data_IF_042370221229
#
_entry.id   IF_042370221229
#
_cell.length_a   1.000
_cell.length_b   1.000
_cell.length_c   1.000
_cell.angle_alpha   90.00
_cell.angle_beta   90.00
_cell.angle_gamma   90.00
#
_symmetry.space_group_name_H-M   'P 1'
#
loop_
_entity.id
_entity.type
_entity.pdbx_description
1 polymer ?
#
# COMPACT_ATOMS: atom_id res chain seq x y z
N UNK A 1 27.41 10.84 -20.74
CA UNK A 1 26.65 10.17 -21.85
C UNK A 1 26.38 9.02 -21.30
N UNK A 2 24.84 8.88 -20.56
CA UNK A 2 24.16 7.61 -20.74
C UNK A 2 22.52 7.80 -20.91
N UNK A 3 22.76 7.77 -22.05
CA UNK A 3 21.41 7.50 -22.94
C UNK A 3 20.99 6.83 -24.18
N UNK A 4 22.08 5.08 -23.23
CA UNK A 4 22.41 4.68 -24.39
C UNK A 4 22.10 2.74 -23.78
N UNK A 5 21.06 2.87 -23.35
CA UNK A 5 20.60 1.45 -23.73
C UNK A 5 19.23 1.54 -22.24
N UNK A 6 18.33 2.01 -22.68
CA UNK A 6 16.90 1.59 -22.94
C UNK A 6 15.97 1.46 -23.34
N UNK A 7 16.24 -0.24 -23.61
CA UNK A 7 15.49 -1.07 -24.92
C UNK A 7 14.17 -0.72 -24.74
N UNK A 8 13.64 -0.05 -26.12
CA UNK A 8 12.84 -0.29 -27.10
C UNK A 8 11.25 -0.53 -26.48
N UNK A 9 10.73 0.25 -24.80
CA UNK A 9 9.81 0.69 -24.30
C UNK A 9 9.74 1.81 -24.59
N UNK A 10 8.90 2.97 -25.27
CA UNK A 10 9.13 4.72 -25.64
C UNK A 10 8.55 4.97 -24.25
N UNK A 11 9.28 5.55 -23.54
CA UNK A 11 9.29 6.08 -21.75
C UNK A 11 8.71 7.63 -22.19
N UNK A 12 7.04 7.36 -22.16
CA UNK A 12 6.17 8.92 -22.01
C UNK A 12 6.72 10.04 -21.11
N UNK A 13 7.55 10.74 -22.06
CA UNK A 13 8.30 11.93 -21.32
C UNK A 13 7.36 12.90 -21.32
N UNK A 14 6.01 13.09 -21.45
CA UNK A 14 5.52 14.09 -21.29
C UNK A 14 5.02 14.64 -19.89
N UNK A 15 5.10 13.81 -18.78
CA UNK A 15 4.53 13.81 -17.46
C UNK A 15 5.97 14.05 -16.04
N UNK A 16 7.15 14.49 -17.00
CA UNK A 16 8.29 14.92 -16.71
C UNK A 16 8.07 15.95 -15.55
N UNK A 17 8.48 15.61 -14.44
CA UNK A 17 8.34 16.43 -13.44
C UNK A 17 9.73 17.12 -12.67
N UNK A 18 10.53 17.99 -12.24
CA UNK A 18 11.37 18.28 -11.28
C UNK A 18 11.26 19.33 -10.24
N UNK A 19 12.14 18.95 -9.13
CA UNK A 19 11.80 20.26 -8.79
C UNK A 19 13.01 20.37 -7.01
N UNK A 20 13.61 21.34 -6.53
CA UNK A 20 14.72 21.12 -5.46
C UNK A 20 14.02 21.12 -4.14
N UNK A 21 14.64 19.66 -3.73
CA UNK A 21 14.08 20.47 -1.74
C UNK A 21 15.63 20.23 -1.20
N UNK A 22 16.23 20.57 0.07
CA UNK A 22 17.27 21.37 0.71
C UNK A 22 18.55 20.81 -0.15
N UNK A 23 18.75 21.90 -1.45
CA UNK A 23 19.42 21.46 -2.70
C UNK A 23 19.56 20.64 -3.12
N UNK A 24 18.89 19.40 -2.92
CA UNK A 24 18.84 17.88 -3.58
C UNK A 24 18.08 18.28 -5.33
N UNK A 25 18.22 17.78 -6.17
CA UNK A 25 17.55 18.29 -7.06
C UNK A 25 16.96 16.80 -7.27
N UNK A 26 15.56 16.44 -7.37
CA UNK A 26 14.39 15.03 -7.87
C UNK A 26 13.70 15.24 -8.86
N UNK A 27 14.17 14.66 -9.51
CA UNK A 27 13.07 14.54 -11.18
C UNK A 27 12.33 12.85 -11.11
N UNK A 28 10.92 12.75 -11.46
CA UNK A 28 9.95 11.97 -11.74
C UNK A 28 9.95 11.69 -13.48
N UNK A 29 9.89 10.62 -13.78
CA UNK A 29 9.42 10.69 -15.46
C UNK A 29 7.60 10.26 -15.08
N UNK A 30 6.53 10.13 -14.14
CA UNK A 30 5.81 9.45 -14.33
C UNK A 30 4.71 10.30 -12.88
N UNK A 31 5.21 11.08 -13.06
CA UNK A 31 4.77 12.17 -11.67
C UNK A 31 4.82 13.30 -12.16
N UNK A 32 3.93 14.70 -11.96
CA UNK A 32 3.81 15.81 -11.23
C UNK A 32 3.52 16.49 -10.45
N UNK A 33 2.58 15.61 -8.94
CA UNK A 33 2.25 15.86 -8.00
C UNK A 33 3.32 16.52 -7.19
N UNK A 34 2.81 17.60 -6.44
CA UNK A 34 3.48 18.32 -5.09
C UNK A 34 3.91 16.96 -4.32
N UNK A 35 5.17 16.91 -3.99
CA UNK A 35 5.38 15.51 -2.49
C UNK A 35 6.69 16.32 -1.52
N UNK A 36 6.68 15.90 -0.44
CA UNK A 36 8.16 16.07 0.47
C UNK A 36 8.23 14.99 0.42
N UNK A 37 9.93 14.80 -0.18
CA UNK A 37 10.82 13.65 0.00
C UNK A 37 11.19 13.87 1.58
N UNK A 38 10.56 12.45 1.94
CA UNK A 38 11.07 12.41 3.45
C UNK A 38 12.64 12.50 3.75
N UNK A 39 12.53 12.87 4.65
CA UNK A 39 14.51 12.30 5.68
C UNK A 39 14.47 10.97 5.84
N UNK A 40 15.78 10.06 5.36
CA UNK A 40 15.70 8.95 5.29
C UNK A 40 15.62 8.28 7.20
N UNK A 41 14.75 7.69 7.50
CA UNK A 41 13.99 7.31 8.81
C UNK A 41 13.78 5.71 8.72
N UNK A 42 14.23 5.35 9.77
CA UNK A 42 14.15 3.72 10.20
C UNK A 42 12.07 3.75 10.02
N UNK A 43 12.34 2.43 11.07
CA UNK A 43 10.49 2.13 11.32
C UNK A 43 9.72 3.47 11.27
N UNK A 44 8.89 3.41 10.21
CA UNK A 44 7.89 4.22 9.76
C UNK A 44 6.74 3.98 10.77
N UNK A 45 6.86 3.24 11.41
CA UNK A 45 5.14 2.82 12.64
C UNK A 45 5.92 2.94 13.99
N UNK A 46 7.40 3.51 14.18
CA UNK A 46 8.03 3.96 15.43
C UNK A 46 7.38 5.34 16.09
N UNK A 47 6.88 6.02 14.97
CA UNK A 47 6.67 7.35 15.55
C UNK A 47 5.31 7.60 16.24
N UNK A 48 5.56 8.99 17.12
CA UNK A 48 4.49 8.89 17.74
C UNK A 48 3.36 9.56 17.29
N UNK A 49 1.81 9.31 17.08
CA UNK A 49 1.00 9.95 16.89
C UNK A 49 0.87 9.31 15.27
N UNK A 50 0.88 8.32 14.90
CA UNK A 50 0.94 8.02 13.24
C UNK A 50 -0.30 8.55 12.84
N UNK A 51 -0.19 8.48 11.94
CA UNK A 51 -1.24 9.47 10.73
C UNK A 51 -1.45 8.70 9.12
N UNK A 52 -2.63 8.65 8.54
CA UNK A 52 -2.30 8.00 7.11
C UNK A 52 -1.75 9.18 6.40
N UNK A 53 -1.91 10.27 6.40
CA UNK A 53 -1.20 11.28 5.70
C UNK A 53 0.43 10.99 5.50
N UNK A 54 0.71 10.39 6.87
CA UNK A 54 2.67 10.31 6.79
C UNK A 54 2.60 9.37 5.97
N UNK A 55 1.87 8.08 5.45
CA UNK A 55 2.28 7.14 4.34
C UNK A 55 1.61 7.50 2.69
N UNK A 56 0.91 9.03 2.51
CA UNK A 56 0.52 9.41 1.38
C UNK A 56 1.89 10.35 0.64
N UNK A 57 2.95 10.23 1.16
CA UNK A 57 4.41 10.86 0.53
C UNK A 57 5.60 9.58 0.39
N UNK A 58 5.87 9.70 -0.61
CA UNK A 58 6.85 8.67 -1.35
C UNK A 58 8.06 8.73 -0.39
N UNK A 59 8.27 7.20 -0.32
CA UNK A 59 9.11 6.28 0.49
C UNK A 59 10.52 6.13 -0.27
N UNK A 60 11.86 6.23 0.76
CA UNK A 60 12.79 5.65 0.29
C UNK A 60 12.60 4.15 0.36
N UNK A 61 13.36 3.90 -0.80
CA UNK A 61 13.43 2.31 -1.14
C UNK A 61 14.25 1.19 -0.27
N UNK A 62 13.91 0.35 0.14
CA UNK A 62 14.30 -0.57 1.01
C UNK A 62 13.36 -1.94 0.93
N UNK A 63 13.97 -3.14 1.01
CA UNK A 63 13.35 -4.53 0.87
C UNK A 63 12.31 -4.60 2.30
N UNK A 64 12.49 -3.66 3.29
CA UNK A 64 11.46 -4.06 4.55
C UNK A 64 9.64 -2.66 3.96
N UNK A 65 10.39 -1.70 3.68
CA UNK A 65 9.54 -0.72 3.53
C UNK A 65 9.08 0.14 2.41
N UNK A 66 9.84 -0.49 1.39
CA UNK A 66 9.62 -0.37 -0.08
C UNK A 66 7.88 -0.25 -0.29
N UNK A 67 7.57 -1.49 0.06
CA UNK A 67 6.01 -1.73 -0.40
C UNK A 67 4.88 -0.35 0.19
N UNK A 68 5.67 0.87 0.92
CA UNK A 68 4.71 1.64 0.71
C UNK A 68 4.42 2.92 -0.18
N UNK A 69 5.32 2.41 -1.02
CA UNK A 69 4.96 3.17 -2.31
C UNK A 69 3.72 2.79 -2.57
N UNK A 70 2.77 1.74 -2.74
CA UNK A 70 1.91 1.46 -3.10
C UNK A 70 0.68 1.75 -2.70
N UNK A 71 0.76 2.12 -1.22
CA UNK A 71 -0.41 2.84 -0.65
C UNK A 71 -1.39 3.76 -1.14
N UNK A 72 -2.17 3.49 -1.61
CA UNK A 72 -3.58 4.14 -2.13
C UNK A 72 -3.97 5.77 -1.64
N UNK A 73 -3.59 6.83 -2.27
CA UNK A 73 -3.79 7.79 -1.96
C UNK A 73 -5.89 8.40 -1.63
N UNK A 74 -6.11 7.75 -2.53
CA UNK A 74 -7.32 7.89 -2.52
C UNK A 74 -8.45 6.27 -2.48
N UNK A 75 -8.04 5.65 -1.50
CA UNK A 75 -8.77 4.57 -1.38
C UNK A 75 -10.00 4.54 -1.81
N UNK A 76 -10.93 3.32 -2.49
CA UNK A 76 -12.11 2.88 -2.58
C UNK A 76 -12.44 1.77 -1.68
N UNK A 77 -13.90 1.84 -0.54
CA UNK A 77 -13.88 0.87 0.38
C UNK A 77 -15.38 0.23 -0.44
N UNK A 78 -16.12 0.41 -1.89
CA UNK A 78 -17.38 0.34 -2.00
C UNK A 78 -17.45 -0.68 -2.46
N UNK A 79 -16.32 -1.70 -2.78
CA UNK A 79 -16.23 -3.15 -3.31
C UNK A 79 -15.20 -4.31 -1.70
N UNK A 80 -16.19 -5.33 -2.23
CA UNK A 80 -15.44 -6.33 -1.19
C UNK A 80 -14.12 -6.58 -1.16
N UNK A 81 -13.14 -6.82 -0.25
CA UNK A 81 -13.90 -6.86 1.01
C UNK A 81 -13.47 -5.61 1.74
N UNK A 82 -13.91 -4.67 1.48
CA UNK A 82 -13.86 -3.75 1.83
C UNK A 82 -15.46 -2.87 2.61
N UNK A 83 -16.41 -3.31 1.73
CA UNK A 83 -17.61 -2.48 1.83
C UNK A 83 -18.30 -2.30 3.52
N UNK A 84 -17.25 -3.23 4.40
CA UNK A 84 -17.89 -3.06 6.02
C UNK A 84 -17.82 -1.67 5.86
N UNK A 85 -16.63 -1.08 5.65
CA UNK A 85 -15.84 0.34 6.03
C UNK A 85 -16.53 1.47 5.58
N UNK A 86 -17.42 1.07 4.10
CA UNK A 86 -17.87 2.05 3.32
C UNK A 86 -18.95 2.94 3.64
N UNK A 87 -19.80 2.19 5.29
CA UNK A 87 -20.96 3.15 5.91
C UNK A 87 -20.24 3.26 7.23
N UNK A 88 -20.60 4.63 7.88
CA UNK A 88 -20.69 4.84 9.33
C UNK A 88 -21.11 3.99 9.95
N UNK A 89 -20.19 3.78 11.00
CA UNK A 89 -21.11 2.34 11.77
C UNK A 89 -21.86 3.21 12.97
N UNK A 90 -22.16 2.42 13.84
CA UNK A 90 -23.03 2.92 14.96
C UNK A 90 -22.15 2.81 16.14
N UNK A 91 -22.63 3.88 16.98
CA UNK A 91 -21.61 4.22 18.26
C UNK A 91 -22.74 4.06 19.09
N UNK A 92 -22.11 2.99 20.07
CA UNK A 92 -23.13 2.34 21.32
C UNK A 92 -22.77 3.44 22.74
N UNK A 93 -23.95 3.31 23.46
CA UNK A 93 -23.38 4.00 25.05
C UNK A 93 -23.73 2.67 26.30
N UNK A 94 -22.86 2.38 26.53
CA UNK A 94 -23.03 1.31 27.71
C UNK A 94 -23.36 2.44 28.87
N UNK A 95 -24.58 1.36 29.31
CA UNK A 95 -25.28 2.32 30.35
C UNK A 95 -24.52 2.50 31.84
N UNK A 96 -24.10 1.06 32.04
CA UNK A 96 -23.62 1.16 33.38
C UNK A 96 -22.17 1.55 33.76
N UNK A 97 -21.34 1.79 32.35
CA UNK A 97 -20.16 2.35 32.63
C UNK A 97 -19.61 3.83 31.72
N UNK A 98 -20.95 4.29 31.45
CA UNK A 98 -20.60 5.74 30.98
C UNK A 98 -19.38 5.46 29.64
N UNK A 99 -19.70 4.48 28.79
CA UNK A 99 -18.47 3.83 27.96
C UNK A 99 -19.11 3.88 26.40
N UNK A 100 -18.27 4.12 25.27
CA UNK A 100 -19.11 4.50 24.25
C UNK A 100 -18.15 3.25 23.81
N UNK A 101 -18.68 2.50 22.60
CA UNK A 101 -17.95 1.93 21.33
C UNK A 101 -18.57 1.24 20.40
N UNK A 102 -18.05 1.10 19.22
CA UNK A 102 -18.46 0.42 17.90
C UNK A 102 -19.56 -0.67 18.07
N UNK A 103 -20.74 -0.37 17.60
CA UNK A 103 -22.07 -1.51 17.97
C UNK A 103 -20.73 -2.91 17.69
N UNK A 104 -21.63 -3.96 18.19
CA UNK A 104 -20.77 -5.62 18.24
C UNK A 104 -20.96 -5.98 16.65
N UNK A 105 -22.02 -5.77 16.11
CA UNK A 105 -22.00 -6.30 14.47
C UNK A 105 -21.56 -6.17 13.65
N UNK A 106 -21.04 -4.57 13.67
CA UNK A 106 -20.14 -3.52 13.04
C UNK A 106 -18.61 -4.24 13.18
N UNK A 107 -18.19 -4.18 14.62
CA UNK A 107 -17.36 -4.19 14.91
C UNK A 107 -16.46 -5.65 14.34
N UNK A 108 -17.31 -6.64 14.81
CA UNK A 108 -17.22 -7.99 14.50
C UNK A 108 -16.89 -8.08 12.91
N UNK A 109 -17.73 -7.47 12.50
CA UNK A 109 -17.60 -7.37 10.39
C UNK A 109 -16.28 -6.75 10.30
N UNK A 110 -15.28 -5.61 10.73
CA UNK A 110 -14.76 -5.08 10.43
C UNK A 110 -13.50 -6.00 11.19
N UNK A 111 -13.87 -6.74 12.27
CA UNK A 111 -12.64 -7.90 12.66
C UNK A 111 -12.39 -8.89 11.59
N UNK A 112 -13.19 -9.62 11.25
CA UNK A 112 -13.43 -10.22 9.89
C UNK A 112 -12.76 -10.14 8.40
N UNK A 113 -13.31 -8.84 8.24
CA UNK A 113 -12.17 -8.10 6.64
C UNK A 113 -10.87 -8.54 7.26
N UNK A 114 -10.21 -7.86 8.52
CA UNK A 114 -9.19 -7.42 9.22
C UNK A 114 -8.12 -9.11 9.20
N UNK A 115 -9.15 -10.37 9.64
CA UNK A 115 -8.42 -11.68 9.47
C UNK A 115 -8.24 -11.45 8.34
N UNK A 116 -9.51 -11.67 7.29
CA UNK A 116 -8.88 -12.28 5.87
C UNK A 116 -8.11 -11.57 5.29
N UNK A 117 -7.70 -10.24 5.50
CA UNK A 117 -6.58 -9.26 4.65
C UNK A 117 -5.59 -9.89 5.12
N UNK A 118 -4.96 -10.02 6.81
CA UNK A 118 -4.16 -10.87 7.41
C UNK A 118 -3.38 -12.04 6.48
N UNK A 119 -4.37 -12.56 7.14
CA UNK A 119 -4.03 -13.75 6.55
C UNK A 119 -3.82 -14.08 4.80
N UNK A 120 -4.21 -13.55 4.30
CA UNK A 120 -4.06 -13.39 2.59
C UNK A 120 -3.03 -12.94 2.04
N UNK A 121 -2.47 -11.68 2.76
CA UNK A 121 -1.23 -11.20 2.50
C UNK A 121 -0.23 -12.13 3.51
N UNK A 122 -0.52 -12.69 4.77
CA UNK A 122 0.93 -13.98 5.30
C UNK A 122 1.28 -14.56 4.18
N UNK A 123 0.33 -15.18 3.47
CA UNK A 123 0.49 -16.38 2.54
C UNK A 123 0.76 -16.45 1.00
N UNK A 124 0.90 -15.05 0.67
CA UNK A 124 1.31 -14.35 -0.57
C UNK A 124 2.48 -14.14 -0.31
N UNK A 125 3.07 -13.56 0.87
CA UNK A 125 4.20 -13.01 1.33
C UNK A 125 5.48 -14.44 1.58
N UNK A 126 4.77 -15.49 2.43
CA UNK A 126 5.36 -16.62 2.82
C UNK A 126 5.90 -17.47 1.08
N UNK A 127 4.63 -17.35 0.45
CA UNK A 127 4.83 -18.51 -0.83
C UNK A 127 5.79 -17.73 -1.61
N UNK A 128 5.97 -16.40 -1.89
CA UNK A 128 6.50 -16.25 -2.71
C UNK A 128 7.78 -15.46 -1.99
N UNK A 129 8.53 -15.55 -0.72
CA UNK A 129 9.09 -14.96 0.21
C UNK A 129 9.94 -13.09 -0.13
N UNK A 130 8.28 -12.64 -0.22
CA UNK A 130 8.59 -11.26 -0.33
C UNK A 130 8.50 -10.66 0.46
N UNK A 131 9.80 -9.23 0.60
CA UNK A 131 10.21 -8.88 1.43
C UNK A 131 9.05 -8.39 2.23
N UNK A 132 9.41 -7.51 3.30
CA UNK A 132 8.57 -6.71 4.01
C UNK A 132 7.43 -6.93 5.41
N UNK A 133 7.84 -5.60 6.11
CA UNK A 133 7.45 -5.79 7.43
C UNK A 133 5.73 -5.51 6.98
N UNK A 134 4.66 -6.10 8.12
CA UNK A 134 3.26 -5.77 7.76
C UNK A 134 2.73 -4.68 8.95
N UNK A 135 2.36 -3.43 8.57
CA UNK A 135 1.83 -2.36 9.53
C UNK A 135 1.06 -2.92 10.39
N UNK A 136 1.03 -2.06 11.51
CA UNK A 136 0.15 -2.65 12.61
C UNK A 136 -1.11 -3.13 12.18
N UNK A 137 -2.11 -3.83 12.86
CA UNK A 137 -3.65 -3.74 12.31
C UNK A 137 -4.34 -2.78 12.45
N UNK A 138 -5.39 -2.60 12.22
CA UNK A 138 -6.47 -1.70 12.80
C UNK A 138 -7.14 -2.12 14.10
N UNK A 139 -7.45 -2.71 14.33
CA UNK A 139 -7.67 -3.58 15.66
C UNK A 139 -6.80 -2.93 16.96
N UNK A 140 -5.39 -2.92 16.80
CA UNK A 140 -4.62 -2.30 17.30
C UNK A 140 -4.47 -0.98 17.90
N UNK A 141 -5.64 -0.44 17.19
CA UNK A 141 -5.91 1.52 17.32
C UNK A 141 -7.42 1.08 18.56
N UNK A 142 -7.99 0.53 18.80
CA UNK A 142 -8.71 -0.33 19.69
C UNK A 142 -10.52 0.41 18.94
N UNK A 143 -10.69 0.54 18.02
CA UNK A 143 -11.54 0.45 17.20
C UNK A 143 -12.88 -0.62 17.83
N UNK A 144 -12.66 -1.35 18.46
CA UNK A 144 -13.35 -2.93 18.98
C UNK A 144 -13.08 -2.35 20.71
N UNK A 145 -13.17 -1.73 20.87
CA UNK A 145 -13.10 -1.52 22.64
C UNK A 145 -13.64 -0.27 23.25
N UNK A 146 -14.36 -0.51 24.19
CA UNK A 146 -14.91 0.33 24.97
C UNK A 146 -13.79 1.64 25.53
N UNK A 147 -14.40 3.24 25.11
CA UNK A 147 -13.56 4.30 25.78
C UNK A 147 -14.94 5.18 26.15
N UNK A 148 -14.01 6.50 27.00
CA UNK A 148 -14.58 7.26 28.30
C UNK A 148 -15.20 8.49 27.59
N UNK A 149 -15.84 8.84 26.05
CA UNK A 149 -15.83 9.49 25.31
C UNK A 149 -17.11 8.86 23.80
N UNK A 150 -17.77 9.61 23.38
CA UNK A 150 -18.20 9.31 21.87
C UNK A 150 -17.48 10.01 20.73
N UNK A 151 -16.56 10.76 21.48
CA UNK A 151 -15.67 11.57 20.45
C UNK A 151 -14.68 10.85 20.61
N UNK A 152 -14.18 10.23 21.50
CA UNK A 152 -12.90 8.93 21.26
C UNK A 152 -12.75 7.72 20.45
N UNK A 153 -14.44 7.23 20.88
CA UNK A 153 -14.68 5.97 20.29
C UNK A 153 -14.52 6.59 18.56
N UNK A 154 -14.87 7.84 18.04
CA UNK A 154 -15.25 8.13 16.82
C UNK A 154 -13.25 8.35 16.24
N UNK A 155 -12.84 8.73 17.03
CA UNK A 155 -11.36 9.24 16.46
C UNK A 155 -10.62 7.49 16.56
N UNK A 156 -11.07 6.60 17.15
CA UNK A 156 -10.20 5.20 17.16
C UNK A 156 -11.18 4.38 15.89
N UNK A 157 -12.20 4.46 15.57
CA UNK A 157 -12.82 4.27 14.52
C UNK A 157 -12.34 4.64 13.10
N UNK A 158 -12.11 6.00 13.18
CA UNK A 158 -11.87 6.48 12.10
C UNK A 158 -10.01 6.20 11.91
N UNK A 159 -9.51 6.00 12.54
CA UNK A 159 -8.05 6.13 12.57
C UNK A 159 -7.52 4.31 12.13
N UNK A 160 -8.95 3.54 12.47
CA UNK A 160 -8.74 1.99 12.37
C UNK A 160 -9.25 1.84 10.68
N UNK A 161 -10.15 2.64 10.26
CA UNK A 161 -10.46 2.83 8.61
C UNK A 161 -9.43 3.14 7.95
N UNK A 162 -8.80 3.90 8.26
CA UNK A 162 -7.19 4.74 7.45
C UNK A 162 -6.71 3.87 7.24
N UNK A 163 -6.38 3.02 8.23
CA UNK A 163 -5.40 2.12 8.42
C UNK A 163 -5.74 0.64 7.57
N UNK A 164 -7.11 0.24 7.38
CA UNK A 164 -7.19 -0.61 6.45
C UNK A 164 -6.48 0.35 4.69
N UNK A 165 -6.92 1.19 4.51
CA UNK A 165 -6.28 1.85 3.82
C UNK A 165 -4.33 1.40 3.47
N UNK A 166 -3.78 1.41 4.35
CA UNK A 166 -2.08 1.06 4.59
C UNK A 166 -1.86 -0.25 4.12
N UNK A 167 -3.13 -1.26 4.83
CA UNK A 167 -3.33 -2.47 4.24
C UNK A 167 -3.66 -2.95 3.13
N UNK A 168 -4.69 -2.15 2.19
CA UNK A 168 -4.35 -2.03 0.85
C UNK A 168 -3.11 -2.05 0.48
N UNK A 169 -2.28 -0.47 0.83
CA UNK A 169 -1.49 -0.71 0.06
C UNK A 169 -0.01 -2.27 0.23
N UNK A 170 -0.24 -2.36 1.11
CA UNK A 170 0.57 -3.84 1.41
C UNK A 170 0.22 -4.88 0.88
N UNK A 171 -0.96 -5.11 0.85
CA UNK A 171 -1.25 -6.35 -0.14
C UNK A 171 -1.33 -5.89 -1.72
N UNK A 172 -2.10 -4.49 -2.14
CA UNK A 172 -1.50 -4.27 -3.55
C UNK A 172 -0.09 -4.42 -3.88
N UNK A 173 1.31 -3.93 -3.08
CA UNK A 173 2.59 -4.72 -3.51
C UNK A 173 2.65 -5.85 -3.47
N UNK A 174 2.19 -6.77 -2.39
CA UNK A 174 2.60 -8.35 -2.35
C UNK A 174 2.01 -8.80 -3.58
N UNK A 175 0.55 -8.68 -4.22
CA UNK A 175 0.13 -9.45 -5.86
C UNK A 175 1.06 -8.61 -6.83
N UNK A 176 1.16 -7.11 -6.71
CA UNK A 176 1.90 -6.99 -8.18
C UNK A 176 3.08 -7.58 -7.88
N UNK A 177 4.00 -8.04 -7.19
CA UNK A 177 5.41 -8.82 -6.60
C UNK A 177 5.28 -10.17 -7.34
N UNK A 178 3.76 -10.71 -7.36
CA UNK A 178 4.24 -12.21 -7.56
C UNK A 178 3.94 -12.33 -8.81
N UNK A 179 3.87 -11.27 -9.94
CA UNK A 179 4.19 -11.02 -11.56
C UNK A 179 5.83 -11.26 -11.72
N UNK A 180 6.21 -11.27 -10.86
CA UNK A 180 7.82 -11.85 -10.63
C UNK A 180 8.04 -13.58 -11.12
N UNK A 181 7.13 -13.76 -10.35
CA UNK A 181 6.83 -15.61 -10.25
C UNK A 181 5.83 -16.01 -11.23
N UNK A 182 5.29 -15.44 -12.51
CA UNK A 182 4.46 -16.03 -13.11
C UNK A 182 4.72 -17.35 -13.86
N UNK A 183 6.48 -17.20 -14.22
CA UNK A 183 6.89 -18.13 -15.37
C UNK A 183 7.08 -19.79 -14.43
N UNK A 184 6.68 -19.63 -13.00
CA UNK A 184 6.74 -21.02 -12.46
C UNK A 184 5.88 -22.05 -12.75
N UNK A 185 6.40 -23.05 -13.55
CA UNK A 185 5.33 -24.58 -14.41
C UNK A 185 4.37 -24.99 -13.54
N UNK A 186 4.40 -24.67 -12.37
CA UNK A 186 2.69 -24.85 -11.83
C UNK A 186 1.42 -23.68 -12.25
N UNK A 187 2.08 -22.62 -12.45
CA UNK A 187 1.56 -21.49 -12.28
C UNK A 187 0.61 -20.97 -13.87
N UNK A 188 0.98 -22.02 -15.17
CA UNK A 188 0.30 -21.98 -16.06
C UNK A 188 -1.22 -21.68 -16.54
N UNK A 189 -1.95 -21.09 -15.78
CA UNK A 189 -3.07 -21.36 -15.75
C UNK A 189 -4.44 -20.15 -16.19
N UNK A 190 -3.66 -19.15 -16.90
CA UNK A 190 -4.82 -18.52 -17.32
C UNK A 190 -4.90 -17.22 -15.82
N UNK A 191 -5.14 -17.46 -14.52
CA UNK A 191 -5.74 -16.65 -13.60
C UNK A 191 -3.87 -16.21 -13.15
N UNK A 192 -4.21 -15.09 -12.64
CA UNK A 192 -3.83 -14.47 -11.45
C UNK A 192 -2.68 -15.14 -10.15
N UNK A 193 -1.57 -15.70 -10.33
CA UNK A 193 -1.04 -16.32 -9.44
C UNK A 193 -1.51 -16.71 -7.92
N UNK A 194 -1.75 -14.75 -7.56
CA UNK A 194 -1.64 -14.95 -6.29
C UNK A 194 -3.24 -15.47 -5.63
N UNK A 195 -4.10 -15.02 -6.78
CA UNK A 195 -5.86 -15.58 -7.10
C UNK A 195 -5.58 -17.16 -6.47
N UNK A 196 -5.27 -17.70 -7.68
CA UNK A 196 -4.91 -19.07 -7.22
C UNK A 196 -4.37 -19.72 -6.22
N UNK A 197 -2.98 -18.90 -5.59
CA UNK A 197 -2.81 -19.38 -4.47
C UNK A 197 -3.66 -19.41 -3.25
N UNK A 198 -4.62 -18.31 -3.60
CA UNK A 198 -5.45 -17.78 -2.08
C UNK A 198 -6.36 -18.88 -2.20
N UNK A 199 -7.36 -18.95 -3.52
CA UNK A 199 -8.00 -19.89 -3.92
C UNK A 199 -7.75 -21.70 -3.09
N UNK A 200 -7.02 -22.35 -3.82
CA UNK A 200 -6.14 -23.24 -3.26
C UNK A 200 -6.35 -23.68 -1.65
N UNK A 201 -5.64 -21.86 -1.19
CA UNK A 201 -5.57 -22.23 0.62
C UNK A 201 -7.45 -21.25 1.36
N UNK A 202 -8.41 -21.83 0.69
CA UNK A 202 -9.77 -21.81 1.71
C UNK A 202 -10.07 -20.13 0.83
N UNK A 203 -9.72 -19.19 0.47
CA UNK A 203 -10.40 -17.78 -0.20
C UNK A 203 -11.68 -18.55 -0.55
N UNK A 204 -12.87 -17.86 -0.34
CA UNK A 204 -13.65 -17.60 -1.58
C UNK A 204 -13.51 -17.00 -2.52
N UNK A 205 -14.42 -17.93 -3.68
CA UNK A 205 -14.24 -17.14 -4.76
C UNK A 205 -14.92 -15.36 -5.01
N UNK A 206 -16.00 -14.87 -4.13
CA UNK A 206 -16.82 -14.19 -4.32
C UNK A 206 -15.65 -12.83 -3.54
N UNK A 207 -14.98 -13.24 -2.50
CA UNK A 207 -13.85 -12.73 -1.90
C UNK A 207 -12.68 -12.18 -2.92
N UNK A 208 -12.12 -13.01 -3.43
CA UNK A 208 -10.94 -12.81 -4.19
C UNK A 208 -11.59 -11.86 -5.81
N UNK A 209 -12.62 -12.09 -6.63
CA UNK A 209 -13.62 -11.25 -7.76
C UNK A 209 -13.60 -9.95 -7.10
N UNK A 210 -13.55 -9.63 -5.41
CA UNK A 210 -13.91 -8.64 -5.01
C UNK A 210 -12.54 -7.98 -4.93
N UNK A 211 -11.61 -8.86 -4.89
CA UNK A 211 -10.42 -8.09 -4.31
C UNK A 211 -9.82 -7.79 -5.68
N UNK A 212 -9.92 -8.43 -6.94
CA UNK A 212 -9.79 -7.95 -7.91
C UNK A 212 -9.96 -6.89 -8.94
N UNK A 213 -11.41 -6.54 -8.55
CA UNK A 213 -12.33 -5.22 -8.77
C UNK A 213 -11.88 -4.30 -7.67
N UNK A 214 -10.98 -4.26 -6.76
CA UNK A 214 -10.77 -3.32 -5.76
C UNK A 214 -9.39 -2.48 -5.59
N UNK A 215 -9.54 -1.02 -5.34
CA UNK A 215 -8.35 -0.40 -4.79
C UNK A 215 -6.85 -1.37 -4.98
N UNK A 216 -6.83 -2.79 -3.93
CA UNK A 216 -5.91 -3.49 -4.10
C UNK A 216 -5.39 -3.68 -5.56
N UNK A 217 -5.90 -4.40 -6.44
CA UNK A 217 -5.54 -4.81 -7.78
C UNK A 217 -6.03 -3.64 -8.92
N UNK A 218 -5.93 -2.13 -8.97
CA UNK A 218 -6.01 -1.29 -9.51
C UNK A 218 -5.22 -0.99 -9.71
N UNK A 219 -4.05 -0.77 -11.26
CA UNK A 219 -2.71 -0.12 -11.24
C UNK A 219 -2.27 0.57 -12.07
N UNK A 220 -3.87 1.65 -12.49
CA UNK A 220 -3.64 2.72 -13.04
C UNK A 220 -3.63 3.98 -12.85
N UNK A 221 -3.50 4.99 -13.71
CA UNK A 221 -3.61 6.51 -13.28
C UNK A 221 -4.93 7.01 -12.55
N UNK A 222 -5.84 6.10 -11.89
CA UNK A 222 -7.10 6.43 -11.71
C UNK A 222 -6.95 6.08 -10.27
N UNK A 223 -6.11 5.18 -9.81
CA UNK A 223 -5.98 4.62 -8.48
C UNK A 223 -4.24 5.25 -7.86
N UNK A 224 -3.90 6.56 -7.94
CA UNK A 224 -2.80 7.19 -7.37
C UNK A 224 -2.02 6.95 -6.57
N UNK A 225 -0.85 6.40 -6.26
CA UNK A 225 -0.14 6.03 -4.65
C UNK A 225 0.79 6.76 -4.38
N UNK A 226 1.32 5.86 -3.19
CA UNK A 226 2.42 7.14 -2.87
C UNK A 226 3.97 7.66 -3.32
N UNK A 227 3.87 6.37 -4.16
CA UNK A 227 5.42 6.53 -4.51
C UNK A 227 6.68 6.04 -3.59
N UNK A 228 8.05 5.86 -4.57
CA UNK A 228 9.26 5.65 -4.19
C UNK A 228 10.03 6.59 -4.89
N UNK A 229 10.92 6.59 -3.92
CA UNK A 229 12.32 7.23 -4.13
C UNK A 229 13.18 6.60 -4.30
N UNK A 230 14.17 6.87 -5.41
CA UNK A 230 15.43 5.82 -5.31
C UNK A 230 16.71 6.45 -5.96
N UNK A 231 17.33 5.91 -5.36
CA UNK A 231 19.30 6.84 -5.73
C UNK A 231 19.95 5.80 -7.06
N UNK A 232 19.63 6.27 -7.86
CA UNK A 232 20.91 5.81 -9.19
C UNK A 232 22.28 5.60 -8.61
N UNK A 233 22.39 4.12 -7.41
CA UNK A 233 23.50 3.77 -7.27
C UNK A 233 24.04 2.50 -7.58
N UNK A 234 25.36 2.26 -8.15
CA UNK A 234 25.33 0.77 -9.05
C UNK A 234 25.62 -0.60 -8.21
N UNK A 235 24.66 0.16 -6.71
CA UNK A 235 25.43 -1.26 -5.52
C UNK A 235 23.84 -1.15 -5.23
N UNK A 236 22.74 -1.22 -5.73
CA UNK A 236 21.28 -1.35 -5.11
C UNK A 236 21.25 -2.45 -5.64
N UNK A 237 21.89 -3.72 -6.26
CA UNK A 237 21.08 -4.99 -6.59
C UNK A 237 19.57 -5.66 -6.16
N UNK A 238 18.92 -5.58 -5.40
CA UNK A 238 17.98 -5.40 -4.48
C UNK A 238 16.71 -4.97 -5.06
N UNK A 239 16.64 -4.06 -5.86
CA UNK A 239 15.78 -2.90 -5.93
C UNK A 239 14.97 -4.04 -7.07
N UNK A 240 13.28 -3.93 -7.11
CA UNK A 240 12.91 -3.75 -8.41
C UNK A 240 12.96 -3.14 -9.36
N UNK A 241 13.37 -3.34 -10.83
CA UNK A 241 13.60 -2.58 -11.82
C UNK A 241 12.77 -1.22 -12.35
N UNK A 242 13.63 -0.15 -12.37
CA UNK A 242 12.55 0.95 -12.67
C UNK A 242 10.98 1.15 -13.27
N UNK A 243 11.25 0.14 -14.25
CA UNK A 243 9.86 -0.40 -15.69
C UNK A 243 8.92 -1.06 -14.58
N UNK A 244 9.33 -2.00 -13.94
CA UNK A 244 8.12 -2.58 -12.78
C UNK A 244 7.61 -1.40 -12.30
N UNK A 245 7.92 -0.66 -11.43
CA UNK A 245 6.96 0.55 -10.64
C UNK A 245 6.40 0.86 -11.88
N UNK A 246 6.84 1.65 -13.00
CA UNK A 246 6.09 2.44 -14.08
C UNK A 246 4.97 1.91 -14.44
N UNK A 247 5.12 0.39 -15.18
CA UNK A 247 4.30 -0.61 -15.24
C UNK A 247 2.93 -0.92 -14.19
N UNK A 248 3.33 -0.47 -13.17
CA UNK A 248 2.22 -0.75 -12.05
C UNK A 248 1.88 0.59 -11.65
N UNK A 249 2.03 1.85 -12.57
CA UNK A 249 1.28 3.17 -12.23
C UNK A 249 2.12 3.61 -10.78
N UNK A 250 2.91 3.07 -9.69
CA UNK A 250 3.98 3.83 -9.30
C UNK A 250 4.45 4.66 -9.10
N UNK A 251 4.26 5.96 -8.50
CA UNK A 251 4.95 7.40 -8.90
C UNK A 251 6.28 7.57 -8.14
N UNK A 252 7.36 7.42 -9.21
CA UNK A 252 8.82 7.24 -9.21
C UNK A 252 9.53 8.56 -8.83
N UNK A 253 10.54 8.94 -7.97
CA UNK A 253 11.09 10.34 -7.76
C UNK A 253 12.99 9.82 -7.75
N UNK A 254 13.74 10.22 -9.12
CA UNK A 254 15.25 10.09 -8.76
C UNK A 254 15.85 11.29 -7.71
N UNK A 255 16.77 11.02 -7.21
CA UNK A 255 18.29 12.01 -6.87
C UNK A 255 18.64 12.16 -7.92
N UNK A 256 18.56 13.53 -8.29
CA UNK A 256 19.61 14.08 -9.85
C UNK A 256 20.68 14.80 -9.42
N UNK A 257 21.88 13.67 -9.48
CA UNK A 257 23.29 14.08 -8.72
C UNK A 257 24.53 14.15 -10.08
N UNK A 258 25.58 15.00 -9.91
CA UNK A 258 26.13 15.67 -10.38
C UNK A 258 27.26 14.29 -11.93
N UNK A 259 26.18 12.87 -11.17
CA UNK A 259 26.64 11.69 -11.72
C UNK A 259 26.35 11.42 -12.71
N UNK A 260 25.14 12.06 -13.02
CA UNK A 260 24.03 11.65 -14.34
C UNK A 260 24.58 13.26 -15.43
N UNK A 261 24.73 14.05 -15.06
CA UNK A 261 25.09 15.04 -15.65
C UNK A 261 26.91 14.81 -16.94
N UNK A 262 27.51 14.02 -16.46
CA UNK A 262 28.81 13.41 -17.00
C UNK A 262 28.11 12.31 -18.60
#
# INVERSE_FOLDING_TARGET
MFLGALDDHEVDFSNWSAFVQQGILYCSPNCSRPVVIPQLSGDPFKRSHLRREMFQQPVWWSDVWGWLCAVPLSPSFISPPFEPMCWKPEVEETWFRKSYHMREQDAKAWLEKEVLLFEATQKIRLRYRIPGNPPPRPSAFGYNRPHKSKATAWRMINMARDWFSIWMGFLSYLIAQTVNYANDPEDNAGLHCWYRLLLDRGFSDAWLSGLMGSTVNSFDAATPRAGIVMQLTEQQVAHPKIEWFLAHHIPVWFVWSKREEE
#
